data_IF_846780506864
#
_entry.id   IF_846780506864
#
_cell.length_a   1.000
_cell.length_b   1.000
_cell.length_c   1.000
_cell.angle_alpha   90.00
_cell.angle_beta   90.00
_cell.angle_gamma   90.00
#
_symmetry.space_group_name_H-M   'P 1'
#
loop_
_entity.id
_entity.type
_entity.pdbx_description
1 polymer ?
#
# COMPACT_ATOMS: atom_id res chain seq x y z
N UNK A 1 17.61 3.20 2.94
CA UNK A 1 18.52 4.20 1.56
C UNK A 1 16.76 4.03 0.51
N UNK A 2 16.33 5.29 -0.07
CA UNK A 2 15.74 5.55 -1.17
C UNK A 2 15.99 5.12 -2.44
N UNK A 3 15.88 4.73 -2.61
CA UNK A 3 16.82 3.19 -4.09
C UNK A 3 15.78 3.58 -5.13
N UNK A 4 14.65 3.47 -5.16
CA UNK A 4 13.54 4.00 -6.31
C UNK A 4 12.94 5.12 -6.97
N UNK A 5 13.27 6.31 -6.50
CA UNK A 5 12.93 7.47 -6.37
C UNK A 5 14.23 8.57 -7.07
N UNK A 6 13.49 9.27 -8.41
CA UNK A 6 13.69 10.47 -8.69
C UNK A 6 14.08 11.80 -7.74
N UNK A 7 15.21 11.89 -7.22
CA UNK A 7 15.62 12.87 -6.32
C UNK A 7 15.40 14.21 -6.72
N UNK A 8 15.21 15.41 -5.70
CA UNK A 8 14.86 16.91 -6.74
C UNK A 8 13.45 17.23 -7.10
N UNK A 9 12.75 15.84 -7.44
CA UNK A 9 11.75 16.33 -7.73
C UNK A 9 10.53 16.06 -7.77
N UNK A 10 9.21 16.92 -7.77
CA UNK A 10 7.82 16.32 -7.90
C UNK A 10 7.34 15.35 -8.63
N UNK A 11 6.90 14.27 -7.73
CA UNK A 11 6.50 12.81 -8.14
C UNK A 11 4.48 12.72 -7.97
N UNK A 12 4.08 11.87 -9.27
CA UNK A 12 2.46 11.85 -8.83
C UNK A 12 2.22 10.51 -8.42
N UNK A 13 1.86 9.99 -8.23
CA UNK A 13 1.36 8.25 -7.74
C UNK A 13 1.60 7.67 -8.73
N UNK A 14 1.01 8.41 -10.45
CA UNK A 14 0.94 7.79 -11.44
C UNK A 14 2.31 7.36 -11.77
N UNK A 15 3.30 8.41 -11.99
CA UNK A 15 4.70 8.15 -12.41
C UNK A 15 5.29 6.89 -11.16
N UNK A 16 4.97 6.87 -10.29
CA UNK A 16 5.71 5.55 -9.46
C UNK A 16 5.22 3.97 -9.57
N UNK A 17 3.87 4.46 -9.83
CA UNK A 17 3.14 3.13 -10.03
C UNK A 17 1.81 3.04 -11.00
N UNK A 18 1.94 2.28 -12.10
CA UNK A 18 0.40 2.64 -12.44
C UNK A 18 -0.79 1.56 -12.40
N UNK A 19 -1.82 1.83 -12.35
CA UNK A 19 -2.76 1.14 -12.08
C UNK A 19 -3.28 0.07 -13.76
N UNK A 20 -3.70 -1.06 -13.29
CA UNK A 20 -3.83 -1.86 -14.52
C UNK A 20 -5.18 -2.77 -13.96
N UNK A 21 -6.09 -2.68 -15.05
CA UNK A 21 -7.40 -3.56 -15.16
C UNK A 21 -6.94 -5.01 -15.21
N UNK A 22 -7.80 -5.68 -13.62
CA UNK A 22 -7.58 -6.83 -13.00
C UNK A 22 -6.61 -7.40 -12.41
N UNK A 23 -5.55 -6.42 -11.96
CA UNK A 23 -3.94 -6.68 -11.50
C UNK A 23 -3.69 -5.70 -10.06
N UNK A 24 -2.85 -6.73 -9.73
CA UNK A 24 -2.76 -6.27 -8.43
C UNK A 24 -1.12 -5.88 -8.65
N UNK A 25 -0.75 -4.83 -8.35
CA UNK A 25 1.18 -3.98 -8.50
C UNK A 25 1.62 -3.77 -7.19
N UNK A 26 3.08 -4.12 -7.22
CA UNK A 26 3.59 -3.70 -5.93
C UNK A 26 4.76 -3.38 -6.13
N UNK A 27 5.48 -2.46 -5.83
CA UNK A 27 6.53 -1.58 -6.00
C UNK A 27 7.20 -1.14 -4.64
N UNK A 28 8.46 -1.90 -4.29
CA UNK A 28 9.23 -0.86 -3.27
C UNK A 28 9.72 0.40 -3.50
N UNK A 29 9.51 1.49 -2.75
CA UNK A 29 10.30 2.47 -2.81
C UNK A 29 11.25 2.84 -2.15
N UNK A 30 11.31 2.53 -0.70
CA UNK A 30 12.71 2.44 -0.06
C UNK A 30 12.85 1.62 1.06
N UNK A 31 14.00 1.20 1.59
CA UNK A 31 13.83 -0.24 2.59
C UNK A 31 15.32 0.20 3.16
N UNK A 32 15.11 -0.62 4.47
CA UNK A 32 16.40 -0.69 5.35
C UNK A 32 16.39 -1.86 6.12
N UNK A 33 16.82 -2.34 6.93
CA UNK A 33 17.13 -3.54 7.91
C UNK A 33 15.56 -3.49 8.85
N UNK A 34 15.07 -2.56 9.58
CA UNK A 34 13.78 -2.20 10.17
C UNK A 34 12.99 -1.72 9.64
N UNK A 35 12.78 -1.27 8.29
CA UNK A 35 11.77 -0.79 7.52
C UNK A 35 11.89 -1.06 6.30
N UNK A 36 10.25 -1.13 5.82
CA UNK A 36 10.08 -0.90 4.10
C UNK A 36 9.21 -0.51 3.80
N UNK A 37 9.04 0.58 2.46
CA UNK A 37 8.11 1.34 2.06
C UNK A 37 7.85 0.99 1.10
N UNK A 38 6.37 0.48 0.65
CA UNK A 38 5.65 -0.13 -0.71
C UNK A 38 4.72 0.39 -1.25
N UNK A 39 4.60 0.99 -2.39
CA UNK A 39 3.24 0.89 -3.00
C UNK A 39 2.70 -0.21 -3.78
N UNK A 40 1.51 -0.19 -3.50
CA UNK A 40 0.66 -0.99 -3.89
C UNK A 40 -0.57 -0.80 -4.92
N UNK A 41 -0.70 -0.98 -5.79
CA UNK A 41 -1.87 -0.22 -7.01
C UNK A 41 -2.80 -1.71 -7.26
N UNK A 42 -3.81 -1.46 -6.82
CA UNK A 42 -4.98 -2.65 -7.23
C UNK A 42 -6.05 -1.67 -8.13
N UNK A 43 -6.61 -2.90 -9.15
CA UNK A 43 -7.65 -2.39 -9.97
C UNK A 43 -8.62 -2.82 -8.69
N UNK A 44 -10.06 -2.18 -9.32
CA UNK A 44 -11.32 -2.30 -8.97
C UNK A 44 -11.80 -3.94 -8.79
N UNK A 45 -12.20 -4.36 -8.17
CA UNK A 45 -12.44 -5.39 -7.20
C UNK A 45 -11.16 -6.71 -7.81
N UNK A 46 -10.00 -5.98 -7.55
CA UNK A 46 -9.02 -7.20 -6.86
C UNK A 46 -8.56 -6.80 -5.07
N UNK A 47 -8.03 -8.28 -4.61
CA UNK A 47 -7.60 -8.04 -3.63
C UNK A 47 -6.35 -8.70 -3.20
N UNK A 48 -5.42 -8.55 -2.15
CA UNK A 48 -4.57 -9.13 -1.03
C UNK A 48 -5.56 -9.89 0.04
N UNK A 49 -4.85 -11.33 -0.30
CA UNK A 49 -5.26 -12.20 0.89
C UNK A 49 -4.76 -12.19 2.30
N UNK A 50 -5.75 -12.05 2.98
CA UNK A 50 -5.74 -12.17 4.92
C UNK A 50 -4.14 -13.08 5.50
N UNK A 51 -3.47 -11.98 5.42
CA UNK A 51 -1.81 -12.65 6.23
C UNK A 51 -2.35 -12.38 7.53
N UNK A 52 -1.13 -12.94 8.26
CA UNK A 52 -0.91 -12.07 9.91
C UNK A 52 0.75 -11.66 9.85
N UNK A 53 1.74 -11.06 9.96
CA UNK A 53 2.59 -10.92 9.38
C UNK A 53 3.48 -10.44 11.35
N UNK A 54 4.90 -10.86 11.85
CA UNK A 54 4.89 -10.44 13.18
C UNK A 54 5.53 -8.95 13.38
N UNK A 55 5.11 -8.15 11.88
CA UNK A 55 5.42 -6.57 12.67
C UNK A 55 4.22 -5.56 11.91
N UNK A 56 4.34 -4.52 12.28
CA UNK A 56 3.04 -3.43 12.49
C UNK A 56 3.09 -2.97 11.04
N UNK A 57 1.60 -2.58 10.86
CA UNK A 57 2.06 -1.88 9.35
C UNK A 57 1.27 -0.84 9.19
N UNK A 58 1.42 -0.25 8.87
CA UNK A 58 0.82 1.03 8.47
C UNK A 58 -0.10 0.91 7.33
N UNK A 59 -1.19 1.53 6.67
CA UNK A 59 -1.63 1.72 5.00
C UNK A 59 -1.85 3.26 5.46
N UNK A 60 -1.42 3.63 3.61
CA UNK A 60 -2.01 4.98 3.73
C UNK A 60 -3.16 5.26 2.38
N UNK A 61 -4.05 5.60 2.19
CA UNK A 61 -4.75 5.44 0.43
C UNK A 61 -4.16 7.11 0.28
N UNK A 62 -3.57 7.10 -1.05
CA UNK A 62 -2.76 8.07 -1.70
C UNK A 62 -4.34 8.56 -2.65
N UNK A 63 -4.66 7.26 -3.33
CA UNK A 63 -5.61 7.43 -4.40
C UNK A 63 -6.64 6.64 -4.11
N UNK A 64 -7.73 6.33 -4.39
CA UNK A 64 -9.70 5.57 -4.82
C UNK A 64 -9.52 5.05 -3.05
N UNK A 65 -10.40 4.17 -2.80
CA UNK A 65 -10.93 3.50 -1.91
C UNK A 65 -10.54 1.79 -1.77
N UNK A 66 -10.30 1.66 -0.54
CA UNK A 66 -9.86 -0.37 0.08
C UNK A 66 -10.73 -0.49 1.32
N UNK A 67 -10.83 -1.39 1.15
CA UNK A 67 -11.32 -2.34 2.69
C UNK A 67 -10.13 -3.24 3.02
N UNK A 68 -9.70 -2.56 4.14
CA UNK A 68 -8.26 -2.80 4.81
C UNK A 68 -8.83 -3.52 6.30
N UNK A 69 -9.07 -4.79 6.12
CA UNK A 69 -9.54 -5.95 7.02
C UNK A 69 -11.15 -5.31 7.36
N UNK A 70 -11.71 -4.42 8.39
CA UNK A 70 -12.89 -4.09 8.88
C UNK A 70 -13.47 -2.91 8.77
N UNK A 71 -12.31 -2.09 7.75
CA UNK A 71 -12.34 -0.66 8.08
C UNK A 71 -12.20 -0.56 6.07
N UNK A 72 -13.24 0.35 6.24
CA UNK A 72 -12.98 1.45 4.14
C UNK A 72 -12.42 2.77 5.17
N UNK A 73 -10.93 2.20 3.77
CA UNK A 73 -9.87 3.72 3.85
C UNK A 73 -9.93 4.22 2.56
N UNK A 74 -10.27 5.66 2.64
CA UNK A 74 -10.95 6.69 1.64
C UNK A 74 -9.54 7.45 1.23
N UNK A 75 -9.06 8.05 0.10
CA UNK A 75 -8.21 8.64 0.03
C UNK A 75 -7.72 9.95 1.26
N UNK A 76 -6.63 9.94 1.32
CA UNK A 76 -6.06 10.75 2.23
C UNK A 76 -6.18 10.39 3.70
N UNK A 77 -6.50 8.86 4.16
CA UNK A 77 -7.04 8.35 5.30
C UNK A 77 -5.52 7.01 5.46
N UNK A 78 -5.18 6.77 6.51
CA UNK A 78 -4.38 5.54 6.83
C UNK A 78 -5.17 5.02 8.08
N UNK A 79 -4.20 3.42 8.10
CA UNK A 79 -4.92 2.78 9.46
C UNK A 79 -3.41 1.92 10.00
N UNK A 80 -4.01 1.62 11.12
CA UNK A 80 -2.29 1.11 11.69
C UNK A 80 -2.96 -0.05 12.00
N UNK A 81 -2.42 -1.52 11.60
CA UNK A 81 -2.37 -2.60 12.62
C UNK A 81 -1.18 -2.88 12.84
N UNK A 82 -1.97 -3.33 14.36
CA UNK A 82 -0.86 -4.15 15.22
C UNK A 82 0.25 -5.72 15.02
N UNK A 83 1.06 -6.10 15.11
CA UNK A 83 1.50 -7.09 14.49
C UNK A 83 0.72 -8.63 15.06
N UNK A 84 1.02 -9.38 14.08
CA UNK A 84 0.23 -11.02 14.26
C UNK A 84 -1.58 -10.75 14.18
N UNK A 85 -2.25 -9.68 13.81
CA UNK A 85 -3.12 -9.77 13.26
C UNK A 85 -3.22 -9.63 11.23
N UNK A 86 -4.39 -10.45 11.18
CA UNK A 86 -4.74 -11.41 9.63
C UNK A 86 -5.14 -9.64 9.30
N UNK A 87 -4.66 -9.17 7.88
CA UNK A 87 -5.04 -7.89 7.22
C UNK A 87 -5.26 -8.82 5.64
N UNK A 88 -6.58 -8.54 5.41
CA UNK A 88 -6.72 -8.71 3.85
C UNK A 88 -7.01 -6.90 3.23
N UNK A 89 -6.47 -7.02 1.87
CA UNK A 89 -7.10 -5.84 1.54
C UNK A 89 -7.77 -6.14 0.63
N UNK A 90 -8.89 -5.38 -0.18
CA UNK A 90 -9.72 -5.76 -0.99
C UNK A 90 -9.98 -3.73 -1.76
N UNK A 91 -9.88 -3.73 -3.10
CA UNK A 91 -10.41 -2.57 -3.65
C UNK A 91 -11.56 -1.95 -4.27
N UNK A 92 -12.17 -1.37 -3.26
CA UNK A 92 -13.25 -1.03 -3.57
C UNK A 92 -13.40 -0.40 -5.02
N UNK A 93 -12.43 0.14 -5.26
CA UNK A 93 -11.91 1.16 -6.07
C UNK A 93 -10.57 1.09 -6.79
N UNK A 94 -10.47 1.51 -8.25
CA UNK A 94 -8.97 1.55 -8.42
C UNK A 94 -8.03 2.64 -7.60
N UNK A 95 -7.18 1.63 -6.74
CA UNK A 95 -6.79 2.30 -5.90
C UNK A 95 -5.35 2.64 -5.55
N UNK A 96 -4.52 3.26 -5.21
CA UNK A 96 -3.22 3.35 -4.81
C UNK A 96 -2.82 3.93 -3.21
N UNK A 97 -2.53 2.36 -2.55
CA UNK A 97 -1.67 3.04 -1.28
C UNK A 97 -0.80 2.62 -1.21
N UNK A 98 0.07 3.48 0.60
CA UNK A 98 1.29 3.02 0.84
C UNK A 98 1.30 1.98 2.00
N UNK A 99 2.06 1.05 1.69
CA UNK A 99 2.23 0.44 2.70
C UNK A 99 3.71 0.60 3.36
N UNK A 100 3.38 1.17 4.88
CA UNK A 100 4.97 0.76 5.20
C UNK A 100 4.27 -0.30 6.46
N UNK A 101 6.18 -1.09 6.48
CA UNK A 101 6.43 -1.87 7.48
C UNK A 101 7.81 -1.68 8.47
N UNK A 102 7.30 -2.08 9.81
CA UNK A 102 8.42 -1.86 10.63
C UNK A 102 8.70 -3.65 10.52
N UNK A 103 10.23 -3.73 10.78
CA UNK A 103 10.58 -5.29 10.39
C UNK A 103 11.40 -5.44 11.65
#
# INVERSE_FOLDING_TARGET
>A
MFTALKKACLLNQEDLIPIRPYQTLSKIIAQSKEWSLVLLSLAEETDISGESYPSNKLYFCINGQVQIANQLVEKGQAVLYPKNKAIAIEAVKDSIIFEFTEN
#
